data_IF_034976217180
#
_entry.id   IF_034976217180
#
_cell.length_a   1.000
_cell.length_b   1.000
_cell.length_c   1.000
_cell.angle_alpha   90.00
_cell.angle_beta   90.00
_cell.angle_gamma   90.00
#
_symmetry.space_group_name_H-M   'P 1'
#
loop_
_entity.id
_entity.type
_entity.pdbx_description
1 polymer ?
#
# COMPACT_ATOMS: atom_id res chain seq x y z
N UNK A 1 10.99 -13.44 21.55
CA UNK A 1 10.96 -14.05 20.06
C UNK A 1 11.11 -13.77 19.08
N UNK A 2 11.99 -14.87 18.51
CA UNK A 2 12.30 -14.55 16.84
C UNK A 2 11.65 -15.03 16.07
N UNK A 3 11.29 -14.48 15.22
CA UNK A 3 10.68 -14.19 14.08
C UNK A 3 11.20 -15.53 12.76
N UNK A 4 10.14 -16.51 12.84
CA UNK A 4 10.09 -17.53 11.59
C UNK A 4 10.11 -16.82 10.66
N UNK A 5 10.61 -16.33 10.15
CA UNK A 5 11.00 -15.47 8.74
C UNK A 5 10.41 -13.69 8.63
N UNK A 6 12.02 -13.37 9.19
CA UNK A 6 11.77 -11.61 9.28
C UNK A 6 11.82 -11.44 7.78
N UNK A 7 12.13 -11.94 6.75
CA UNK A 7 12.36 -11.57 5.47
C UNK A 7 10.90 -11.60 5.00
N UNK A 8 9.96 -11.85 5.52
CA UNK A 8 9.27 -11.67 4.93
C UNK A 8 8.20 -10.50 5.63
N UNK A 9 7.89 -10.03 6.49
CA UNK A 9 7.36 -8.90 7.08
C UNK A 9 7.79 -7.20 6.72
N UNK A 10 6.79 -7.23 6.23
CA UNK A 10 7.31 -5.89 5.52
C UNK A 10 7.55 -4.59 6.65
N UNK A 11 7.19 -4.76 7.49
CA UNK A 11 7.33 -4.06 8.79
C UNK A 11 9.27 -3.69 9.04
N UNK A 12 9.28 -5.24 8.95
CA UNK A 12 10.78 -6.00 9.19
C UNK A 12 11.73 -5.25 8.29
N UNK A 13 11.34 -5.65 7.03
CA UNK A 13 12.18 -5.17 5.65
C UNK A 13 12.47 -3.92 5.62
N UNK A 14 11.19 -2.49 5.83
CA UNK A 14 11.48 -1.09 6.19
C UNK A 14 12.16 -0.77 7.17
N UNK A 15 12.13 -1.23 8.40
CA UNK A 15 13.14 -1.03 9.35
C UNK A 15 15.08 -1.23 9.15
N UNK A 16 14.96 -2.88 8.23
CA UNK A 16 16.21 -3.12 7.86
C UNK A 16 16.78 -1.94 7.05
N UNK A 17 15.93 -1.56 6.06
CA UNK A 17 16.02 -0.19 4.78
C UNK A 17 16.91 0.96 5.78
N UNK A 18 16.29 1.67 6.50
CA UNK A 18 15.98 2.35 7.73
C UNK A 18 17.67 2.47 8.46
N UNK A 19 18.04 1.59 8.90
CA UNK A 19 18.94 1.08 9.47
C UNK A 19 20.24 1.10 8.36
N UNK A 20 20.38 0.88 7.23
CA UNK A 20 21.22 0.39 6.29
C UNK A 20 21.24 1.95 5.51
N UNK A 21 19.90 3.08 5.41
CA UNK A 21 20.22 4.58 5.46
C UNK A 21 21.02 5.30 6.60
N UNK A 22 21.08 4.63 7.57
CA UNK A 22 22.34 5.51 8.41
C UNK A 22 21.58 5.87 9.91
N UNK A 23 20.00 5.49 9.82
CA UNK A 23 19.03 6.55 10.65
C UNK A 23 18.68 5.89 11.50
N UNK A 24 18.30 6.18 12.88
CA UNK A 24 18.36 5.67 14.42
C UNK A 24 17.25 4.62 14.04
N UNK A 25 16.93 3.72 14.57
CA UNK A 25 16.40 2.30 15.11
C UNK A 25 16.04 1.91 16.49
N UNK A 26 14.85 2.09 16.90
CA UNK A 26 14.59 1.98 18.48
C UNK A 26 13.72 0.40 18.71
N UNK A 27 13.50 -0.40 19.01
CA UNK A 27 12.38 -1.46 19.39
C UNK A 27 11.11 -0.85 19.96
N UNK A 28 10.42 -1.03 19.07
CA UNK A 28 8.72 -0.69 18.90
C UNK A 28 8.69 0.79 18.46
N UNK A 29 9.90 1.14 17.95
CA UNK A 29 9.57 1.94 16.58
C UNK A 29 8.55 1.81 15.39
N UNK A 30 7.66 2.92 15.11
CA UNK A 30 6.82 2.54 13.74
C UNK A 30 7.42 3.30 12.70
N UNK A 31 7.83 2.74 11.68
CA UNK A 31 8.64 2.73 10.34
C UNK A 31 7.31 2.46 9.48
N UNK A 32 7.58 3.77 8.26
CA UNK A 32 6.40 3.90 7.72
C UNK A 32 7.19 3.28 6.11
N UNK A 33 6.37 2.83 5.35
CA UNK A 33 6.73 2.26 3.90
C UNK A 33 5.38 2.12 3.10
N UNK A 34 6.12 2.22 1.85
CA UNK A 34 5.44 2.12 0.26
C UNK A 34 5.52 0.84 -0.03
N UNK A 35 4.21 -0.06 -1.01
CA UNK A 35 4.66 -0.62 -1.80
C UNK A 35 5.03 -0.25 -2.89
N UNK A 36 6.02 -0.93 -3.79
CA UNK A 36 6.62 -0.70 -5.03
C UNK A 36 6.47 -1.76 -5.95
N UNK A 37 6.17 -2.75 -6.00
CA UNK A 37 6.21 -3.84 -6.62
C UNK A 37 5.35 -4.93 -5.72
N UNK A 38 3.45 -4.77 -6.18
CA UNK A 38 2.73 -6.07 -5.83
C UNK A 38 2.55 -7.35 -6.26
N UNK A 39 3.65 -7.29 -7.38
CA UNK A 39 3.08 -8.54 -8.59
C UNK A 39 3.93 -9.88 -8.08
N UNK A 40 5.09 -9.80 -7.48
CA UNK A 40 6.20 -10.55 -6.50
C UNK A 40 5.68 -10.57 -5.16
N UNK A 41 6.50 -12.22 -4.86
CA UNK A 41 6.07 -12.44 -3.71
C UNK A 41 6.86 -12.40 -2.79
N UNK A 42 7.92 -11.87 -1.98
CA UNK A 42 7.74 -10.78 -0.66
C UNK A 42 7.35 -9.37 -1.94
N UNK A 43 6.71 -9.01 -1.76
CA UNK A 43 6.05 -7.45 -2.29
C UNK A 43 7.16 -6.45 -2.58
N UNK A 44 7.28 -5.83 -3.47
CA UNK A 44 8.35 -4.98 -3.28
C UNK A 44 7.94 -3.68 -2.46
N UNK A 45 9.33 -3.17 -1.32
CA UNK A 45 8.65 -2.49 -0.43
C UNK A 45 9.69 -1.49 -0.48
N UNK A 46 9.52 -0.18 -0.06
CA UNK A 46 10.58 1.05 0.04
C UNK A 46 10.72 1.59 1.42
N UNK A 47 11.44 2.33 1.98
CA UNK A 47 10.50 2.95 3.57
C UNK A 47 10.61 4.09 3.51
N UNK A 48 9.58 4.62 4.17
CA UNK A 48 9.09 5.96 3.51
C UNK A 48 10.34 6.59 4.81
N UNK A 49 11.22 7.36 4.32
CA UNK A 49 11.96 8.07 4.96
C UNK A 49 11.94 9.56 4.87
N UNK A 50 11.33 10.42 4.12
CA UNK A 50 11.35 11.32 3.29
C UNK A 50 11.70 12.72 4.73
N UNK A 51 11.13 12.82 5.57
CA UNK A 51 11.19 13.74 6.75
C UNK A 51 13.08 13.72 6.88
N UNK A 52 13.74 12.89 7.08
CA UNK A 52 14.81 12.25 7.63
C UNK A 52 15.95 12.64 6.05
N UNK A 53 15.57 12.39 4.93
CA UNK A 53 16.34 12.92 3.82
C UNK A 53 15.90 13.88 3.18
N UNK A 54 15.06 14.18 3.36
CA UNK A 54 14.53 15.36 2.25
C UNK A 54 14.30 14.75 0.54
N UNK A 55 14.04 13.61 0.52
CA UNK A 55 14.09 12.30 -0.64
C UNK A 55 12.40 12.29 -0.83
N UNK A 56 11.73 13.14 -2.04
CA UNK A 56 10.66 12.78 -2.17
C UNK A 56 10.57 11.43 -2.63
N UNK A 57 9.92 10.47 -2.23
CA UNK A 57 9.54 8.80 -2.65
C UNK A 57 8.01 8.95 -3.58
N UNK A 58 8.37 9.07 -4.70
CA UNK A 58 7.70 8.58 -5.87
C UNK A 58 7.21 7.54 -6.67
N UNK A 59 8.40 6.77 -6.46
CA UNK A 59 8.18 4.92 -6.52
C UNK A 59 7.33 4.29 -5.73
N UNK A 60 5.89 4.31 -6.07
CA UNK A 60 4.90 3.90 -5.51
C UNK A 60 4.17 2.58 -7.02
N UNK A 61 3.32 1.57 -5.95
CA UNK A 61 2.42 0.40 -7.08
C UNK A 61 1.08 1.46 -7.02
N UNK A 62 0.93 1.89 -8.11
CA UNK A 62 -0.13 2.59 -7.60
C UNK A 62 -1.36 2.14 -7.90
N UNK A 63 -1.48 0.42 -8.83
CA UNK A 63 -2.71 -0.36 -8.83
C UNK A 63 -2.88 -0.93 -7.80
N UNK A 64 -1.72 -1.18 -6.85
CA UNK A 64 -1.81 -1.71 -5.24
C UNK A 64 -2.85 -1.17 -4.55
N UNK A 65 -2.54 0.49 -4.48
CA UNK A 65 -3.34 1.08 -3.98
C UNK A 65 -4.46 1.54 -4.24
N UNK A 66 -5.03 1.63 -5.62
CA UNK A 66 -6.21 1.85 -6.11
C UNK A 66 -6.86 0.42 -5.91
N UNK A 67 -6.43 -0.49 -6.11
CA UNK A 67 -7.38 -1.59 -5.65
C UNK A 67 -7.98 -2.22 -4.20
N UNK A 68 -6.85 -1.39 -2.78
CA UNK A 68 -7.60 -1.41 -1.73
C UNK A 68 -8.27 0.35 -1.43
N UNK A 69 -8.26 1.08 -2.14
CA UNK A 69 -9.00 2.05 -2.07
C UNK A 69 -10.45 1.89 -2.72
N UNK A 70 -10.31 0.96 -3.59
CA UNK A 70 -11.99 0.62 -4.56
C UNK A 70 -12.35 -0.61 -3.00
N UNK A 71 -11.31 -1.29 -2.56
CA UNK A 71 -12.09 -2.25 -1.92
C UNK A 71 -12.48 -2.01 -0.45
N UNK A 72 -12.33 -1.14 -0.13
CA UNK A 72 -12.60 0.09 1.30
C UNK A 72 -14.11 0.93 0.86
N UNK A 73 -13.74 1.36 0.29
CA UNK A 73 -14.74 2.45 -0.51
C UNK A 73 -15.83 1.93 -1.15
N UNK A 74 -16.09 0.75 -1.88
CA UNK A 74 -16.71 -0.26 -2.43
C UNK A 74 -17.71 -0.87 -1.67
N UNK A 75 -17.13 -1.15 0.01
CA UNK A 75 -18.03 -1.50 0.81
C UNK A 75 -18.92 -0.64 1.47
N UNK A 76 -19.26 0.78 1.57
CA UNK A 76 -19.56 1.60 1.50
C UNK A 76 -20.16 2.32 0.60
N UNK A 77 -20.16 2.44 -0.61
CA UNK A 77 -21.08 2.54 -2.20
C UNK A 77 -21.54 1.55 -2.33
N UNK A 78 -21.59 0.37 -2.03
CA UNK A 78 -22.40 -0.42 -2.48
C UNK A 78 -23.54 -0.68 -2.20
N UNK A 79 -24.03 0.27 -1.23
CA UNK A 79 -25.50 0.44 -0.29
C UNK A 79 -26.11 1.55 -1.29
N UNK A 80 -25.22 2.46 -2.42
CA UNK A 80 -25.80 3.74 -3.05
C UNK A 80 -25.72 2.73 -4.56
N UNK A 81 -25.64 1.91 -4.69
CA UNK A 81 -25.55 0.67 -6.24
C UNK A 81 -23.97 1.19 -6.84
N UNK A 82 -23.00 1.48 -6.23
CA UNK A 82 -21.73 1.45 -6.81
C UNK A 82 -20.63 0.01 -6.49
N UNK A 83 -20.33 -0.42 -7.08
CA UNK A 83 -19.23 -2.03 -6.59
C UNK A 83 -18.25 -1.03 -6.67
N UNK A 84 -17.22 -1.84 -6.04
CA UNK A 84 -15.61 -1.80 -6.45
C UNK A 84 -14.89 -1.67 -7.61
N UNK A 85 -15.36 -2.23 -8.76
CA UNK A 85 -15.10 -2.60 -10.12
C UNK A 85 -15.58 -1.41 -10.95
N UNK A 86 -16.69 -0.50 -10.11
CA UNK A 86 -17.36 0.55 -10.81
C UNK A 86 -16.55 1.96 -10.61
N UNK A 87 -15.86 1.87 -8.98
CA UNK A 87 -14.91 2.73 -8.23
C UNK A 87 -13.27 3.11 -9.28
N UNK A 88 -13.08 1.30 -10.23
CA UNK A 88 -11.92 1.28 -10.44
C UNK A 88 -12.14 1.57 -11.87
N UNK A 89 -13.72 1.25 -12.05
CA UNK A 89 -13.61 2.04 -13.76
C UNK A 89 -14.00 3.85 -14.30
N UNK A 90 -14.09 3.85 -13.37
CA UNK A 90 -14.89 5.47 -13.24
C UNK A 90 -16.65 5.73 -13.61
N UNK A 91 -16.94 4.25 -14.11
CA UNK A 91 -18.07 4.33 -14.85
C UNK A 91 -18.52 3.81 -14.47
N UNK A 92 -20.59 3.61 -14.67
CA UNK A 92 -21.17 2.88 -14.18
C UNK A 92 -22.23 2.31 -15.66
N UNK A 93 -22.24 1.59 -16.11
CA UNK A 93 -22.77 1.10 -17.29
C UNK A 93 -24.50 0.97 -17.22
N UNK A 94 -24.99 1.91 -17.58
CA UNK A 94 -26.73 2.25 -17.22
C UNK A 94 -26.56 1.11 -18.50
N UNK A 95 -27.47 -0.01 -18.29
CA UNK A 95 -28.42 -0.96 -18.90
C UNK A 95 -29.48 -0.15 -19.29
N UNK A 96 -29.43 -0.21 -20.85
CA UNK A 96 -30.71 0.45 -21.58
C UNK A 96 -32.45 0.75 -21.63
N UNK A 97 -32.24 -0.35 -20.41
CA UNK A 97 -33.88 -0.11 -19.23
C UNK A 97 -33.96 -0.03 -18.40
N UNK A 98 -32.76 0.69 -17.64
CA UNK A 98 -32.68 1.67 -16.28
C UNK A 98 -33.83 2.82 -16.36
N UNK A 99 -35.14 2.82 -16.28
CA UNK A 99 -36.07 3.69 -16.40
C UNK A 99 -36.94 3.47 -14.73
#
# INVERSE_FOLDING_TARGET
>A
TIYTNPDRLVHVRAAKQRIAAGLNFTPGMKVGWLVTDASKSPMGITAWIEDETGEVQTDYDPEFYIKRLATALGRITEAFGWTGDDLIKGNRQATLFSF
#
